data_IF_554878490731
#
_entry.id   IF_554878490731
#
_cell.length_a   1.000
_cell.length_b   1.000
_cell.length_c   1.000
_cell.angle_alpha   90.00
_cell.angle_beta   90.00
_cell.angle_gamma   90.00
#
_symmetry.space_group_name_H-M   'P 1'
#
loop_
_entity.id
_entity.type
_entity.pdbx_description
1 polymer ?
#
# COMPACT_ATOMS: atom_id res chain seq x y z
N UNK A 1 5.85 -17.75 9.16
CA UNK A 1 5.96 -17.01 10.36
C UNK A 1 5.28 -15.23 10.43
N UNK A 2 5.11 -14.37 9.31
CA UNK A 2 4.98 -13.09 8.82
C UNK A 2 3.40 -13.39 8.79
N UNK A 3 2.60 -14.52 8.38
CA UNK A 3 1.13 -14.19 8.56
C UNK A 3 0.44 -14.26 9.93
N UNK A 4 1.13 -14.00 10.76
CA UNK A 4 0.75 -13.96 11.99
C UNK A 4 0.77 -12.90 13.21
N UNK A 5 0.84 -11.28 11.58
CA UNK A 5 1.09 -10.40 12.22
C UNK A 5 0.06 -9.36 11.13
N UNK A 6 -1.05 -9.12 12.06
CA UNK A 6 -1.64 -8.43 11.25
C UNK A 6 -1.48 -6.45 11.34
N UNK A 7 -0.49 -6.35 10.39
CA UNK A 7 0.03 -5.33 9.72
C UNK A 7 -0.20 -5.01 8.13
N UNK A 8 -0.22 -3.48 8.00
CA UNK A 8 -0.32 -3.10 6.62
C UNK A 8 1.49 -3.14 6.23
N UNK A 9 2.56 -2.81 7.11
CA UNK A 9 3.42 -2.67 6.92
C UNK A 9 4.63 -2.88 8.20
N UNK A 10 5.49 -4.22 7.50
CA UNK A 10 6.39 -5.01 8.79
C UNK A 10 7.70 -4.50 8.61
N UNK A 11 8.77 -4.18 9.59
CA UNK A 11 10.04 -3.77 9.48
C UNK A 11 10.54 -4.67 10.27
N UNK A 12 11.40 -6.03 9.72
CA UNK A 12 12.34 -6.67 10.72
C UNK A 12 13.81 -6.38 10.88
N UNK A 13 14.29 -6.01 12.16
CA UNK A 13 15.75 -5.69 12.67
C UNK A 13 16.15 -4.08 11.87
N UNK A 14 14.91 -3.62 11.69
CA UNK A 14 14.98 -2.33 10.90
C UNK A 14 13.99 -1.09 11.45
N UNK A 15 14.50 0.42 11.55
CA UNK A 15 13.36 1.38 11.87
C UNK A 15 12.33 1.55 10.52
N UNK A 16 11.60 1.82 11.44
CA UNK A 16 10.15 2.68 10.10
C UNK A 16 11.03 3.73 9.15
N UNK A 17 11.01 3.00 7.91
CA UNK A 17 11.47 4.16 6.88
C UNK A 17 10.43 4.35 5.48
N UNK A 18 9.94 5.40 5.56
CA UNK A 18 9.25 5.82 4.21
C UNK A 18 10.31 5.87 2.57
N UNK A 19 10.40 4.89 2.46
CA UNK A 19 10.51 4.39 0.83
C UNK A 19 10.19 4.78 -0.08
N UNK A 20 10.06 5.80 -1.23
CA UNK A 20 8.70 6.16 -2.09
C UNK A 20 8.57 4.74 -3.07
N UNK A 21 9.50 3.98 -3.08
CA UNK A 21 9.07 2.84 -3.88
C UNK A 21 8.26 2.00 -3.36
N UNK A 22 8.34 1.93 -2.07
CA UNK A 22 7.20 1.02 -1.02
C UNK A 22 6.59 1.06 -0.80
N UNK A 23 5.08 0.63 -1.34
CA UNK A 23 3.52 0.76 -0.74
C UNK A 23 3.91 0.75 0.95
N UNK A 24 3.13 1.84 1.36
CA UNK A 24 2.82 2.55 2.87
C UNK A 24 1.27 2.34 3.57
N UNK A 25 1.12 1.75 5.01
CA UNK A 25 -0.65 1.93 5.09
C UNK A 25 -0.90 0.94 5.53
N UNK A 26 -2.05 0.96 6.59
CA UNK A 26 -2.77 0.71 7.67
C UNK A 26 -3.77 -0.64 7.19
N UNK A 27 -4.19 -1.24 8.04
CA UNK A 27 -4.74 -2.41 8.01
C UNK A 27 -6.10 -1.73 9.41
N UNK A 28 -7.20 -2.36 9.14
CA UNK A 28 -8.54 -2.95 10.26
C UNK A 28 -8.78 -1.09 10.11
N UNK A 29 -8.71 -0.54 11.80
CA UNK A 29 -9.29 0.64 11.89
C UNK A 29 -8.42 1.83 11.85
N UNK A 30 -6.54 1.30 11.19
CA UNK A 30 -5.90 2.13 11.21
C UNK A 30 -5.72 2.64 9.78
N UNK A 31 -6.53 2.78 9.21
CA UNK A 31 -7.03 3.53 7.54
C UNK A 31 -7.30 2.50 6.43
N UNK A 32 -7.43 2.96 5.41
CA UNK A 32 -8.25 2.74 4.17
C UNK A 32 -6.93 2.78 2.60
N UNK A 33 -6.91 2.15 1.95
CA UNK A 33 -6.03 2.56 0.71
C UNK A 33 -4.55 2.73 1.32
N UNK A 34 -3.52 2.76 -0.02
CA UNK A 34 -2.50 2.98 0.34
C UNK A 34 -1.60 4.24 -0.14
N UNK A 35 -0.73 4.52 0.28
CA UNK A 35 0.33 5.67 -0.03
C UNK A 35 1.73 5.00 -0.87
N UNK A 36 2.56 5.85 -1.25
CA UNK A 36 3.52 5.90 -1.82
C UNK A 36 3.54 4.59 -2.89
N UNK A 37 4.60 4.60 -3.71
CA UNK A 37 4.81 3.70 -5.16
C UNK A 37 4.18 3.78 -6.32
N UNK A 38 3.76 2.59 -7.06
CA UNK A 38 2.65 2.47 -8.13
C UNK A 38 1.24 2.72 -7.32
N UNK A 39 1.19 1.66 -5.86
CA UNK A 39 -0.25 2.20 -5.57
C UNK A 39 -0.85 3.34 -5.58
N UNK A 40 0.15 4.71 -4.74
CA UNK A 40 -0.57 5.61 -3.87
C UNK A 40 -0.92 6.52 -4.80
N UNK A 41 -0.35 6.61 -6.04
CA UNK A 41 -0.81 7.13 -7.08
C UNK A 41 -2.18 6.67 -7.44
N UNK A 42 -2.99 5.43 -7.99
CA UNK A 42 -3.89 5.41 -7.82
C UNK A 42 -4.57 5.48 -6.83
N UNK A 43 -4.99 5.48 -5.98
CA UNK A 43 -5.87 5.91 -5.01
C UNK A 43 -6.20 7.30 -5.48
N UNK A 44 -6.07 8.22 -6.55
CA UNK A 44 -6.30 9.35 -7.23
C UNK A 44 -6.52 9.66 -8.57
N UNK A 45 -6.49 8.18 -8.69
CA UNK A 45 -6.86 8.17 -10.15
C UNK A 45 -8.29 7.16 -10.67
N UNK A 46 -9.04 7.85 -11.83
CA UNK A 46 -10.05 6.49 -12.08
C UNK A 46 -9.23 5.56 -13.28
N UNK A 47 -9.60 4.48 -12.88
CA UNK A 47 -9.65 3.02 -14.25
C UNK A 47 -10.28 3.33 -14.84
N UNK A 48 -10.01 3.61 -16.36
CA UNK A 48 -11.21 3.68 -17.45
C UNK A 48 -10.82 2.04 -18.23
N UNK A 49 -12.09 1.47 -18.47
CA UNK A 49 -11.69 0.46 -19.04
C UNK A 49 -12.55 0.73 -20.73
N UNK A 50 -11.49 0.20 -21.99
CA UNK A 50 -11.97 0.94 -23.35
C UNK A 50 -12.32 -0.61 -23.90
N UNK A 51 -13.04 -1.19 -24.27
CA UNK A 51 -13.15 -2.23 -25.53
C UNK A 51 -13.70 -2.07 -26.97
N UNK A 52 -12.85 -2.47 -27.91
CA UNK A 52 -13.38 -1.92 -29.37
C UNK A 52 -13.43 -3.25 -30.25
N UNK A 53 -14.29 -3.30 -30.93
CA UNK A 53 -15.10 -4.35 -31.56
C UNK A 53 -13.72 -4.35 -33.07
#
# INVERSE_FOLDING_TARGET
MFGRVDAGCVYVNQLVKSDPRVPFGGIKQSGYGRELSGPGIREFVDRKTVWVE
#
